data_IF_706387636593
#
_entry.id   IF_706387636593
#
_cell.length_a   1.000
_cell.length_b   1.000
_cell.length_c   1.000
_cell.angle_alpha   90.00
_cell.angle_beta   90.00
_cell.angle_gamma   90.00
#
_symmetry.space_group_name_H-M   'P 1'
#
loop_
_entity.id
_entity.type
_entity.pdbx_description
1 polymer ?
#
# COMPACT_ATOMS: atom_id res chain seq x y z
N UNK A 1 33.66 -18.00 10.97
CA UNK A 1 33.19 -16.90 10.30
C UNK A 1 32.82 -16.64 8.53
N UNK A 2 33.80 -16.73 7.72
CA UNK A 2 34.37 -17.15 6.54
C UNK A 2 32.78 -17.82 5.65
N UNK A 3 32.51 -19.03 6.24
CA UNK A 3 31.49 -19.52 5.51
C UNK A 3 29.90 -19.41 5.89
N UNK A 4 30.13 -18.60 6.92
CA UNK A 4 28.24 -17.90 7.21
C UNK A 4 28.28 -16.73 5.98
N UNK A 5 29.85 -15.94 5.93
CA UNK A 5 29.14 -14.68 5.01
C UNK A 5 29.00 -15.45 3.75
N UNK A 6 29.44 -16.28 3.18
CA UNK A 6 29.71 -17.09 1.87
C UNK A 6 28.15 -17.51 1.41
N UNK A 7 27.81 -18.39 2.36
CA UNK A 7 26.13 -18.52 2.50
C UNK A 7 25.16 -17.71 2.67
N UNK A 8 25.22 -16.13 3.15
CA UNK A 8 24.99 -15.54 3.28
C UNK A 8 24.32 -14.64 1.38
N UNK A 9 25.59 -14.55 1.27
CA UNK A 9 25.69 -14.32 -0.49
C UNK A 9 25.30 -15.38 -0.99
N UNK A 10 25.55 -16.58 -0.79
CA UNK A 10 24.79 -17.87 -1.86
C UNK A 10 23.27 -17.64 -1.98
N UNK A 11 22.52 -17.48 -0.87
CA UNK A 11 20.94 -17.18 -1.06
C UNK A 11 20.54 -16.01 -1.62
N UNK A 12 21.25 -14.86 -2.13
CA UNK A 12 20.98 -13.71 -2.92
C UNK A 12 20.83 -14.27 -4.33
N UNK A 13 21.37 -14.82 -4.94
CA UNK A 13 20.99 -15.75 -6.31
C UNK A 13 19.89 -16.74 -6.69
N UNK A 14 18.56 -16.64 -5.84
CA UNK A 14 17.37 -17.49 -5.42
C UNK A 14 18.07 -18.59 -6.13
N UNK A 15 17.36 -19.70 -6.03
CA UNK A 15 16.69 -21.00 -6.62
C UNK A 15 15.84 -20.74 -7.62
N UNK A 16 15.18 -19.67 -7.95
CA UNK A 16 13.92 -20.10 -9.11
C UNK A 16 14.21 -19.02 -10.76
N UNK A 17 13.28 -19.59 -11.63
CA UNK A 17 13.31 -18.40 -13.06
C UNK A 17 12.94 -17.84 -12.49
N UNK A 18 12.85 -16.29 -13.47
CA UNK A 18 11.51 -15.70 -13.28
C UNK A 18 9.88 -16.17 -13.90
N UNK A 19 9.18 -15.50 -13.71
CA UNK A 19 8.02 -15.90 -14.10
C UNK A 19 7.65 -15.76 -15.58
N UNK A 20 6.90 -15.88 -16.51
CA UNK A 20 6.95 -15.76 -17.86
C UNK A 20 5.99 -14.32 -17.81
N UNK A 21 6.06 -13.50 -19.26
CA UNK A 21 5.64 -12.33 -19.37
C UNK A 21 4.29 -12.45 -19.17
N UNK A 22 3.20 -11.44 -19.00
CA UNK A 22 1.75 -11.62 -19.01
C UNK A 22 0.91 -10.97 -20.19
N UNK A 23 -0.15 -11.64 -20.60
CA UNK A 23 -0.54 -11.12 -22.07
C UNK A 23 -0.82 -9.88 -21.78
N UNK A 24 -1.19 -9.24 -23.47
CA UNK A 24 -1.29 -7.81 -23.73
C UNK A 24 -2.68 -7.46 -23.15
N UNK A 25 -3.41 -7.95 -23.13
CA UNK A 25 -5.12 -7.62 -22.43
C UNK A 25 -4.86 -7.91 -21.04
N UNK A 26 -4.00 -8.75 -20.31
CA UNK A 26 -3.52 -8.48 -19.01
C UNK A 26 -3.12 -6.82 -18.62
N UNK A 27 -1.67 -6.70 -19.44
CA UNK A 27 -0.99 -5.74 -19.39
C UNK A 27 -2.14 -4.37 -19.21
N UNK A 28 -3.00 -4.61 -20.34
CA UNK A 28 -3.96 -3.15 -20.95
C UNK A 28 -5.21 -3.06 -19.76
N UNK A 29 -5.60 -3.73 -18.94
CA UNK A 29 -6.15 -3.82 -18.02
C UNK A 29 -5.61 -3.35 -16.67
N UNK A 30 -4.51 -3.80 -16.41
CA UNK A 30 -3.36 -3.34 -15.40
C UNK A 30 -3.41 -1.90 -15.65
N UNK A 31 -3.30 -1.08 -17.04
CA UNK A 31 -2.65 -0.41 -17.40
C UNK A 31 -4.12 0.89 -16.64
N UNK A 32 -5.10 0.61 -17.66
CA UNK A 32 -6.76 0.89 -17.07
C UNK A 32 -6.81 1.21 -15.91
N UNK A 33 -6.81 0.07 -14.77
CA UNK A 33 -7.08 0.32 -13.53
C UNK A 33 -6.23 1.33 -13.03
N UNK A 34 -4.93 0.76 -12.93
CA UNK A 34 -4.24 2.00 -12.36
C UNK A 34 -3.75 3.45 -12.74
N UNK A 35 -4.37 3.53 -13.87
CA UNK A 35 -4.62 4.91 -14.58
C UNK A 35 -6.05 5.85 -13.74
N UNK A 36 -6.86 5.07 -14.15
CA UNK A 36 -8.21 5.77 -13.42
C UNK A 36 -8.02 5.08 -11.66
N UNK A 37 -7.44 4.07 -11.57
CA UNK A 37 -7.66 4.31 -9.61
C UNK A 37 -6.45 5.65 -8.88
N UNK A 38 -5.42 5.62 -9.34
CA UNK A 38 -4.57 7.07 -9.42
C UNK A 38 -5.34 8.12 -9.73
N UNK A 39 -5.56 8.70 -10.72
CA UNK A 39 -5.90 9.62 -11.28
C UNK A 39 -7.39 10.17 -10.38
N UNK A 40 -8.06 8.98 -9.85
CA UNK A 40 -9.40 9.43 -9.15
C UNK A 40 -9.09 9.75 -7.87
N UNK A 41 -7.87 9.07 -7.18
CA UNK A 41 -7.40 9.03 -6.30
C UNK A 41 -6.58 10.85 -6.43
N UNK A 42 -6.26 10.93 -7.13
CA UNK A 42 -5.21 12.31 -7.25
C UNK A 42 -6.49 13.52 -7.09
N UNK A 43 -7.37 13.43 -7.82
CA UNK A 43 -8.26 14.17 -7.81
C UNK A 43 -9.10 14.41 -6.52
N UNK A 44 -9.75 13.49 -6.14
CA UNK A 44 -10.04 13.15 -4.71
C UNK A 44 -9.36 13.96 -3.25
N UNK A 45 -8.00 13.76 -3.81
CA UNK A 45 -6.87 14.72 -2.55
C UNK A 45 -7.12 16.31 -2.55
N UNK A 46 -7.27 16.71 -4.44
CA UNK A 46 -7.49 17.97 -4.13
C UNK A 46 -8.65 18.68 -3.59
N UNK A 47 -9.76 18.13 -3.06
CA UNK A 47 -10.58 18.01 -2.22
C UNK A 47 -10.42 18.49 -0.90
N UNK A 48 -9.42 17.57 -0.54
CA UNK A 48 -8.86 17.27 1.23
C UNK A 48 -8.00 18.55 1.52
N UNK A 49 -7.70 19.16 2.62
CA UNK A 49 -6.75 19.90 3.11
C UNK A 49 -5.50 19.65 2.95
N UNK A 50 -4.97 18.40 1.65
CA UNK A 50 -3.47 17.92 2.13
C UNK A 50 -2.81 19.04 1.10
N UNK A 51 -1.51 19.19 1.01
CA UNK A 51 -0.47 20.21 0.24
C UNK A 51 -0.35 19.38 -1.13
N UNK A 52 0.52 19.80 -1.46
CA UNK A 52 0.89 19.00 -3.07
C UNK A 52 1.70 17.95 -2.64
N UNK A 53 3.07 18.43 -1.95
CA UNK A 53 4.05 17.54 -1.59
C UNK A 53 3.19 16.35 -0.59
N UNK A 54 2.43 16.09 -0.17
CA UNK A 54 2.06 15.42 0.72
C UNK A 54 1.24 14.62 -0.09
N UNK A 55 0.45 14.99 -1.03
CA UNK A 55 -0.50 14.27 -2.10
C UNK A 55 0.36 13.69 -3.04
N UNK A 56 1.38 13.70 -3.40
CA UNK A 56 2.39 13.22 -3.80
C UNK A 56 3.34 12.09 -3.19
N UNK A 57 3.32 12.32 -1.73
CA UNK A 57 3.63 11.31 -0.90
C UNK A 57 2.39 9.70 -0.97
N UNK A 58 1.40 10.04 -0.76
CA UNK A 58 0.14 9.82 -0.48
C UNK A 58 -0.12 8.73 -2.23
N UNK A 59 0.21 9.21 -3.21
CA UNK A 59 0.21 8.67 -4.50
C UNK A 59 1.40 7.85 -4.82
N UNK A 60 2.18 7.82 -4.20
CA UNK A 60 3.32 7.05 -3.72
C UNK A 60 3.02 5.35 -3.06
N UNK A 61 2.21 5.88 -2.03
CA UNK A 61 1.81 4.29 -1.24
C UNK A 61 0.70 3.75 -2.21
N UNK A 62 -0.48 4.82 -2.73
CA UNK A 62 -1.39 4.01 -3.51
C UNK A 62 -0.57 3.76 -4.79
N UNK A 63 0.02 4.26 -5.34
CA UNK A 63 1.13 3.54 -6.67
C UNK A 63 1.50 1.97 -6.79
N UNK A 64 1.57 1.79 -5.24
CA UNK A 64 2.58 0.61 -4.76
C UNK A 64 1.22 -0.34 -4.28
N UNK A 65 -0.02 0.26 -3.96
CA UNK A 65 -1.49 -0.33 -3.79
C UNK A 65 -1.68 -0.72 -5.44
N UNK A 66 -1.76 -0.02 -6.22
CA UNK A 66 -2.16 0.03 -7.47
C UNK A 66 -1.16 -1.02 -8.47
N UNK A 67 -0.20 -1.40 -8.39
CA UNK A 67 0.69 -2.29 -9.08
C UNK A 67 0.03 -3.67 -8.24
N UNK A 68 -0.26 -4.15 -6.93
CA UNK A 68 -0.78 -5.21 -6.70
C UNK A 68 -2.25 -5.10 -6.97
N UNK A 69 -3.21 -4.08 -6.80
CA UNK A 69 -5.04 -4.36 -6.77
C UNK A 69 -5.27 -4.69 -8.44
N UNK A 70 -4.26 -3.83 -9.20
CA UNK A 70 -4.51 -4.06 -11.19
C UNK A 70 -3.74 -4.46 -11.56
N UNK A 71 -2.40 -4.50 -10.96
CA UNK A 71 -1.02 -5.31 -11.56
C UNK A 71 -1.25 -7.16 -11.56
N UNK A 72 -1.50 -7.19 -10.28
CA UNK A 72 -1.46 -9.33 -9.43
C UNK A 72 -3.01 -9.44 -8.98
N UNK A 73 -3.94 -8.74 -9.01
CA UNK A 73 -5.34 -9.03 -8.15
C UNK A 73 -5.19 -10.21 -7.53
N UNK A 74 -5.14 -11.67 -8.33
CA UNK A 74 -4.80 -12.46 -7.42
C UNK A 74 -3.81 -12.88 -6.05
N UNK A 75 -3.07 -12.25 -6.07
CA UNK A 75 -1.84 -12.44 -4.86
C UNK A 75 -2.98 -12.15 -3.44
N UNK A 76 -2.04 -12.58 -2.33
CA UNK A 76 -3.04 -12.77 -1.04
C UNK A 76 -3.11 -11.32 -0.84
N UNK A 77 -1.75 -10.53 -0.97
CA UNK A 77 -1.47 -9.27 -0.15
C UNK A 77 -2.84 -7.75 -0.82
N UNK A 78 -2.91 -8.32 -2.80
CA UNK A 78 -3.89 -7.62 -2.90
C UNK A 78 -4.99 -7.65 -2.84
N UNK A 79 -5.84 -8.34 -1.48
CA UNK A 79 -7.08 -9.22 -1.34
C UNK A 79 -7.63 -7.81 -0.48
N UNK A 80 -9.39 -7.73 -0.59
CA UNK A 80 -9.76 -6.32 -0.06
C UNK A 80 -9.67 -5.81 1.69
N UNK A 81 -9.28 -7.05 2.54
CA UNK A 81 -8.62 -7.12 3.71
C UNK A 81 -7.39 -6.53 3.98
N UNK A 82 -6.36 -7.19 2.89
CA UNK A 82 -5.15 -6.59 3.08
C UNK A 82 -5.47 -5.06 2.82
N UNK A 83 -5.79 -4.82 1.76
CA UNK A 83 -5.96 -3.88 0.87
C UNK A 83 -6.18 -2.29 2.41
N UNK A 84 -7.69 -2.81 2.26
CA UNK A 84 -8.00 -1.99 4.02
C UNK A 84 -7.22 -2.29 4.78
N UNK A 85 -7.58 -3.44 5.79
CA UNK A 85 -6.84 -3.40 6.63
C UNK A 85 -5.46 -3.01 6.66
N UNK A 86 -4.50 -3.37 5.98
CA UNK A 86 -3.07 -2.85 6.11
C UNK A 86 -3.23 -1.30 5.71
N UNK A 87 -3.78 -0.57 5.08
CA UNK A 87 -3.48 1.03 5.25
C UNK A 87 -4.15 1.39 6.57
N UNK A 88 -5.08 0.61 7.44
CA UNK A 88 -5.79 1.19 8.61
C UNK A 88 -5.00 1.21 9.53
N UNK A 89 -4.23 -0.26 9.75
CA UNK A 89 -3.49 -0.50 10.74
C UNK A 89 -2.45 0.32 10.49
N UNK A 90 -1.69 0.69 9.55
CA UNK A 90 -0.28 1.22 9.26
C UNK A 90 -0.79 2.52 9.72
N UNK A 91 -1.79 3.24 9.29
CA UNK A 91 -2.12 4.97 9.52
C UNK A 91 -2.04 4.82 11.05
N UNK A 92 -2.83 4.12 11.23
CA UNK A 92 -3.06 4.10 12.73
C UNK A 92 -1.72 3.89 13.63
N UNK A 93 -1.02 3.03 13.43
CA UNK A 93 -0.06 3.17 13.67
C UNK A 93 1.06 4.41 13.75
N UNK A 94 0.99 4.70 12.70
CA UNK A 94 2.00 6.20 12.17
C UNK A 94 1.53 7.18 12.93
N UNK A 95 0.35 7.64 12.81
CA UNK A 95 -0.11 8.79 13.70
C UNK A 95 -0.08 8.14 15.14
N UNK A 96 -0.11 6.77 15.83
CA UNK A 96 -0.05 6.65 17.16
C UNK A 96 1.39 7.53 17.79
N UNK A 97 2.51 7.16 16.93
CA UNK A 97 3.74 6.88 17.45
C UNK A 97 4.31 8.90 16.81
N UNK A 98 3.33 9.34 16.28
CA UNK A 98 3.76 11.21 15.81
C UNK A 98 3.55 11.58 17.06
N UNK A 99 2.31 11.08 17.38
CA UNK A 99 1.26 11.66 18.95
C UNK A 99 2.16 11.93 20.31
N UNK A 100 2.58 10.23 20.38
CA UNK A 100 2.35 9.93 21.49
C UNK A 100 4.43 9.55 21.99
N UNK A 101 4.94 9.46 20.73
CA UNK A 101 6.66 9.54 21.07
C UNK A 101 7.43 10.73 21.23
N UNK A 102 7.98 11.10 21.57
CA UNK A 102 8.69 12.29 21.69
C UNK A 102 10.51 11.90 21.22
N UNK A 103 10.52 11.18 20.45
CA UNK A 103 11.76 10.76 19.85
C UNK A 103 12.14 11.03 18.67
N UNK A 104 13.37 10.70 17.92
CA UNK A 104 14.11 11.75 16.58
C UNK A 104 13.23 11.24 15.97
N UNK A 105 12.81 11.46 14.39
CA UNK A 105 12.03 11.23 13.36
C UNK A 105 12.33 10.13 12.85
N UNK A 106 13.55 9.59 12.39
CA UNK A 106 14.38 8.85 11.85
C UNK A 106 14.23 7.59 12.89
N UNK A 107 13.41 6.93 13.81
CA UNK A 107 13.09 6.31 15.36
C UNK A 107 11.98 6.25 15.14
N UNK A 108 11.13 7.66 15.41
CA UNK A 108 9.27 7.09 14.86
C UNK A 108 9.35 6.53 13.07
N UNK A 109 10.12 6.46 12.16
CA UNK A 109 9.66 6.41 11.18
C UNK A 109 9.96 5.24 11.04
N UNK A 110 11.03 4.65 11.59
CA UNK A 110 11.54 3.01 11.76
C UNK A 110 10.84 2.68 12.22
N UNK A 111 10.04 2.89 13.76
CA UNK A 111 9.43 1.70 14.24
C UNK A 111 7.80 2.02 13.89
N UNK A 112 7.60 3.41 13.47
CA UNK A 112 6.39 3.12 12.48
C UNK A 112 6.06 2.12 11.74
N UNK A 113 6.85 1.75 10.46
CA UNK A 113 6.68 1.56 9.72
C UNK A 113 7.05 -0.28 10.32
N UNK A 114 8.21 -0.13 10.92
CA UNK A 114 8.70 -1.83 11.42
C UNK A 114 7.04 -2.66 11.96
N UNK A 115 6.66 -1.39 13.24
CA UNK A 115 5.58 -2.37 14.11
C UNK A 115 4.30 -2.37 12.95
N UNK A 116 3.95 -1.28 12.06
CA UNK A 116 2.90 -1.63 11.17
C UNK A 116 3.48 -3.27 10.53
N UNK A 117 4.36 -3.57 9.58
CA UNK A 117 4.78 -5.03 9.37
C UNK A 117 4.36 -6.01 10.63
N UNK A 118 4.86 -6.09 12.35
CA UNK A 118 4.08 -6.91 13.04
C UNK A 118 3.12 -6.85 13.22
N UNK A 119 2.36 -5.69 13.61
CA UNK A 119 0.82 -5.34 13.42
C UNK A 119 -0.11 -5.99 12.15
N UNK A 120 -0.01 -6.21 11.42
CA UNK A 120 -0.24 -6.27 9.88
C UNK A 120 0.02 -7.97 9.76
N UNK A 121 1.10 -8.53 9.85
CA UNK A 121 1.13 -9.96 10.40
C UNK A 121 0.42 -10.58 11.35
N UNK A 122 0.39 -9.88 12.58
CA UNK A 122 -0.55 -10.30 13.39
C UNK A 122 -2.44 -10.61 13.35
N UNK A 123 -3.25 -9.33 12.53
CA UNK A 123 -3.97 -9.79 11.98
C UNK A 123 -4.14 -10.04 10.79
N UNK A 124 -3.39 -10.57 10.35
CA UNK A 124 -3.58 -11.16 8.82
C UNK A 124 -4.13 -9.95 7.57
N UNK A 125 -2.82 -9.11 8.01
CA UNK A 125 -4.00 -8.07 6.96
C UNK A 125 -2.48 -7.38 6.41
N UNK A 126 -1.57 -8.58 6.07
CA UNK A 126 -0.49 -7.53 5.13
C UNK A 126 -0.66 -6.98 4.12
N UNK A 127 -0.75 -5.58 3.60
CA UNK A 127 -0.28 -5.42 2.53
C UNK A 127 0.81 -4.04 2.55
N UNK A 128 1.80 -4.51 1.71
CA UNK A 128 3.19 -3.77 1.66
C UNK A 128 3.24 -2.30 1.50
N UNK A 129 2.36 -1.66 1.01
CA UNK A 129 1.86 -0.19 0.50
C UNK A 129 1.52 0.63 1.83
N UNK A 130 0.99 -0.17 2.75
CA UNK A 130 0.56 0.02 3.95
C UNK A 130 1.49 1.02 5.07
N UNK A 131 2.91 0.12 4.98
CA UNK A 131 4.28 0.75 5.24
C UNK A 131 4.83 1.96 5.21
N UNK A 132 3.91 2.44 3.44
CA UNK A 132 4.39 3.61 3.14
C UNK A 132 3.17 4.57 4.12
N UNK A 133 2.33 4.37 4.15
CA UNK A 133 1.04 5.08 4.84
C UNK A 133 1.72 5.45 6.29
N UNK A 134 2.38 4.57 7.28
CA UNK A 134 2.45 4.64 8.28
C UNK A 134 3.78 5.57 8.22
N UNK A 135 4.47 5.85 7.09
CA UNK A 135 5.67 6.45 6.81
C UNK A 135 5.26 7.81 6.65
N UNK A 136 4.10 7.99 5.94
CA UNK A 136 3.57 9.72 5.52
C UNK A 136 3.24 9.94 7.15
N UNK A 137 2.57 9.36 7.66
CA UNK A 137 1.94 10.22 8.92
C UNK A 137 2.88 10.47 10.07
N UNK A 138 4.30 10.42 9.79
CA UNK A 138 5.48 10.76 10.66
C UNK A 138 6.25 11.94 9.38
N UNK A 139 6.72 11.52 8.07
CA UNK A 139 7.76 12.41 7.43
C UNK A 139 6.53 13.43 6.57
N UNK A 140 5.16 13.46 6.37
CA UNK A 140 4.39 14.19 6.21
C UNK A 140 4.74 15.56 6.63
N UNK A 141 3.88 16.80 5.63
CA UNK A 141 4.37 17.97 6.32
C UNK A 141 3.45 18.29 7.49
N UNK A 142 3.31 19.19 8.13
CA UNK A 142 2.62 19.99 9.25
C UNK A 142 1.14 19.90 9.19
N UNK A 143 0.26 19.64 7.95
CA UNK A 143 -0.90 19.56 7.26
C UNK A 143 -1.12 18.38 7.63
N UNK A 144 -0.62 17.15 7.14
CA UNK A 144 -0.91 15.85 7.40
C UNK A 144 -0.80 15.27 9.08
N UNK A 145 0.18 15.88 10.10
CA UNK A 145 0.63 15.77 10.97
C UNK A 145 -0.43 16.31 11.98
N UNK A 146 -1.21 17.13 12.06
CA UNK A 146 -2.32 18.27 12.48
C UNK A 146 -3.40 17.34 12.24
N UNK A 147 -3.85 17.11 11.10
CA UNK A 147 -4.63 15.31 10.75
C UNK A 147 -4.57 14.47 11.91
N UNK A 148 -3.72 14.48 12.90
CA UNK A 148 -3.99 13.37 13.65
C UNK A 148 -4.85 12.22 13.00
N UNK A 149 -5.49 11.49 14.04
CA UNK A 149 -6.17 10.65 13.73
C UNK A 149 -7.06 10.37 12.76
N UNK A 150 -7.26 11.96 12.27
CA UNK A 150 -8.49 12.06 10.84
C UNK A 150 -7.33 11.41 9.75
N UNK A 151 -5.84 11.79 9.46
CA UNK A 151 -5.35 11.14 8.81
C UNK A 151 -5.68 9.62 8.38
N UNK A 152 -6.19 8.95 9.46
CA UNK A 152 -6.43 7.39 8.99
C UNK A 152 -7.61 7.24 8.36
N UNK A 153 -8.77 7.78 8.37
CA UNK A 153 -9.89 7.99 7.62
C UNK A 153 -9.83 9.32 6.18
N UNK A 154 -9.12 10.23 6.15
CA UNK A 154 -8.67 11.12 5.02
C UNK A 154 -7.51 11.49 5.15
N UNK A 155 -6.70 11.24 4.60
CA UNK A 155 -7.22 10.45 3.16
C UNK A 155 -6.76 9.33 3.19
N UNK A 156 -6.43 8.27 4.19
CA UNK A 156 -5.98 7.17 4.23
C UNK A 156 -6.86 6.17 3.38
N UNK A 157 -7.85 5.53 4.45
CA UNK A 157 -8.88 5.08 3.68
C UNK A 157 -9.94 5.29 3.09
N UNK A 158 -10.67 7.16 2.58
CA UNK A 158 -11.04 7.04 1.36
C UNK A 158 -9.88 7.21 0.08
N UNK A 159 -8.94 7.29 0.16
CA UNK A 159 -7.80 6.25 -0.99
C UNK A 159 -8.05 5.16 -1.02
N UNK A 160 -7.98 4.39 -0.32
CA UNK A 160 -7.98 2.87 -0.38
C UNK A 160 -9.03 2.35 -0.79
N UNK A 161 -10.32 3.07 -0.24
CA UNK A 161 -11.12 2.44 -1.07
C UNK A 161 -11.79 2.98 -2.71
N UNK A 162 -11.44 4.28 -2.52
CA UNK A 162 -11.58 4.61 -4.11
C UNK A 162 -10.86 3.33 -4.78
N UNK A 163 -9.66 3.29 -4.75
CA UNK A 163 -8.89 2.15 -5.34
C UNK A 163 -9.62 1.12 -5.34
N UNK A 164 -10.25 0.49 -4.09
CA UNK A 164 -10.86 -0.72 -3.95
C UNK A 164 -12.27 -0.66 -4.86
N UNK A 165 -12.74 -0.01 -4.94
CA UNK A 165 -14.09 0.31 -6.30
C UNK A 165 -13.49 0.16 -7.32
N UNK A 166 -12.36 0.80 -7.76
CA UNK A 166 -12.03 0.99 -9.00
C UNK A 166 -11.41 -0.83 -9.53
N UNK A 167 -10.81 -1.67 -8.62
CA UNK A 167 -10.29 -2.57 -8.44
C UNK A 167 -11.60 -3.47 -9.15
N UNK A 168 -12.89 -3.49 -8.13
CA UNK A 168 -13.77 -4.21 -8.59
C UNK A 168 -14.36 -4.37 -9.64
N UNK A 169 -14.29 -3.02 -10.06
CA UNK A 169 -14.88 -2.36 -11.77
C UNK A 169 -14.15 -3.55 -12.82
N UNK A 170 -12.63 -2.78 -12.76
CA UNK A 170 -11.67 -2.87 -14.12
C UNK A 170 -11.39 -4.83 -13.90
N UNK A 171 -11.18 -5.28 -12.56
CA UNK A 171 -10.98 -6.86 -12.75
C UNK A 171 -11.94 -7.89 -13.16
N UNK A 172 -13.54 -7.22 -13.26
CA UNK A 172 -14.22 -7.98 -13.16
C UNK A 172 -14.86 -7.72 -14.53
N UNK A 173 -14.57 -6.45 -15.47
CA UNK A 173 -15.19 -6.08 -16.82
C UNK A 173 -14.87 -7.31 -17.95
N UNK A 174 -13.71 -8.28 -17.59
CA UNK A 174 -13.28 -9.52 -18.53
C UNK A 174 -13.39 -10.50 -17.51
N UNK A 175 -13.94 -11.63 -18.02
CA UNK A 175 -14.63 -12.99 -17.80
C UNK A 175 -13.49 -13.66 -17.53
N UNK A 176 -11.93 -13.22 -17.11
CA UNK A 176 -10.93 -13.97 -16.79
C UNK A 176 -10.70 -14.42 -15.76
N UNK A 177 -11.07 -15.43 -15.22
CA UNK A 177 -10.66 -16.12 -13.92
C UNK A 177 -9.25 -16.03 -13.39
N UNK A 178 -8.33 -15.48 -13.72
CA UNK A 178 -7.56 -15.02 -13.61
C UNK A 178 -7.09 -13.42 -13.13
N UNK A 179 -7.87 -12.69 -13.29
CA UNK A 179 -8.62 -11.23 -13.33
C UNK A 179 -9.43 -11.45 -12.15
N UNK A 180 -10.49 -12.24 -11.68
CA UNK A 180 -11.32 -11.82 -11.35
C UNK A 180 -11.42 -11.81 -9.70
N UNK A 181 -11.40 -10.35 -8.91
CA UNK A 181 -11.67 -9.80 -7.71
C UNK A 181 -12.61 -9.68 -7.15
N UNK A 182 -12.74 -9.87 -6.12
CA UNK A 182 -11.27 -11.13 -5.11
C UNK A 182 -11.47 -12.15 -5.27
N UNK A 183 -10.26 -12.63 -4.81
CA UNK A 183 -10.24 -13.80 -4.63
C UNK A 183 -11.27 -14.44 -3.54
N UNK A 184 -10.44 -13.65 -1.91
CA UNK A 184 -11.06 -13.90 -0.41
C UNK A 184 -11.45 -12.47 -0.44
N UNK A 185 -12.74 -11.87 0.51
CA UNK A 185 -12.96 -10.60 1.19
C UNK A 185 -12.28 -10.89 2.44
N UNK A 186 -12.26 -12.13 3.33
CA UNK A 186 -11.57 -11.89 4.43
C UNK A 186 -10.62 -13.02 5.12
#
# INVERSE_FOLDING_TARGET
MKQSVVTFFKRMRGPGKCGARHSLSWIFWSWIGSFLGILAVAFFNKLLPVSATDSVLLIGSFGASAVLIYGTPHVPYAQPRNLIGGHFISALTGVAIAQYLSIPIELQAALAVSLSIVLMHASRTLHPPGGASALIAIIGSEQIQDLGFMYVLQPVLSGAIIMLVIALLINNLRHDEERHYPKCWW
#
